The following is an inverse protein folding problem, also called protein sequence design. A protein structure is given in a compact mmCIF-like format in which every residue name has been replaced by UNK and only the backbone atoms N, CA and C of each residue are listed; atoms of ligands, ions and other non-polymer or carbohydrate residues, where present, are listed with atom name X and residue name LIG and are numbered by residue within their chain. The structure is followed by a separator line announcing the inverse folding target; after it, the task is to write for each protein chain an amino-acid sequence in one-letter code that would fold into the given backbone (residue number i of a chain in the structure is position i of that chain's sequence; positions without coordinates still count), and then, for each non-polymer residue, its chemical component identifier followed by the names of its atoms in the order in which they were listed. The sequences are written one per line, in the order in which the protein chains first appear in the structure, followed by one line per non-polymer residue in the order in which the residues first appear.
data_IF_424203865573
#
_entry.id   IF_424203865573
#
_cell.length_a   1.000
_cell.length_b   1.000
_cell.length_c   1.000
_cell.angle_alpha   90.00
_cell.angle_beta   90.00
_cell.angle_gamma   90.00
#
_symmetry.space_group_name_H-M   'P 1'
#
loop_
_entity.id
_entity.type
_entity.pdbx_description
1 polymer ?
#
# COMPACT_ATOMS: atom_id res chain seq x y z
N UNK A 1 -22.24 -37.28 -1.19
CA UNK A 1 -22.81 -35.79 -1.34
C UNK A 1 -21.92 -35.35 -2.14
N UNK A 2 -22.30 -35.10 -2.86
CA UNK A 2 -21.25 -34.27 -4.61
C UNK A 2 -20.84 -32.80 -3.96
N UNK A 3 -19.91 -32.63 -3.93
CA UNK A 3 -19.05 -31.52 -3.46
C UNK A 3 -19.85 -30.52 -4.47
N UNK A 4 -20.31 -29.33 -4.16
CA UNK A 4 -20.98 -27.79 -4.65
C UNK A 4 -19.64 -27.88 -5.83
N UNK A 5 -19.77 -27.55 -6.99
CA UNK A 5 -19.31 -27.29 -8.22
C UNK A 5 -18.42 -25.68 -7.44
N UNK A 6 -17.20 -25.18 -7.20
CA UNK A 6 -16.77 -24.04 -6.91
C UNK A 6 -17.17 -23.39 -7.84
N UNK A 7 -17.93 -22.43 -8.08
CA UNK A 7 -18.53 -21.40 -8.66
C UNK A 7 -18.13 -19.87 -8.61
N UNK A 8 -17.43 -19.44 -9.41
CA UNK A 8 -16.53 -18.34 -9.59
C UNK A 8 -17.60 -17.25 -8.98
N UNK A 9 -17.48 -16.16 -8.38
CA UNK A 9 -18.08 -14.93 -8.26
C UNK A 9 -18.49 -14.24 -9.42
N UNK A 10 -17.74 -14.02 -10.60
CA UNK A 10 -17.53 -13.63 -11.89
C UNK A 10 -18.61 -14.00 -12.53
N UNK A 11 -18.75 -15.00 -12.41
CA UNK A 11 -20.18 -15.31 -13.37
C UNK A 11 -21.19 -15.28 -12.79
N UNK A 12 -21.55 -14.33 -11.93
CA UNK A 12 -22.79 -13.82 -11.20
C UNK A 12 -22.44 -12.46 -11.23
N UNK A 13 -21.59 -12.05 -10.96
CA UNK A 13 -21.04 -10.23 -11.17
C UNK A 13 -19.89 -10.39 -11.80
N UNK A 14 -19.66 -9.84 -13.24
CA UNK A 14 -18.68 -9.58 -13.66
C UNK A 14 -17.57 -8.38 -13.15
N UNK A 15 -18.27 -7.38 -11.97
CA UNK A 15 -17.73 -6.31 -11.42
C UNK A 15 -17.22 -6.90 -10.26
N UNK A 16 -16.92 -8.15 -9.56
CA UNK A 16 -16.54 -8.61 -8.55
C UNK A 16 -15.65 -9.84 -8.67
N UNK A 17 -15.51 -9.75 -10.59
CA UNK A 17 -14.21 -10.48 -10.97
C UNK A 17 -12.58 -10.51 -9.74
N UNK A 18 -12.56 -9.85 -9.19
CA UNK A 18 -10.91 -9.26 -8.69
C UNK A 18 -11.12 -10.36 -7.37
N UNK A 19 -12.10 -10.66 -6.91
CA UNK A 19 -12.90 -11.18 -5.71
C UNK A 19 -11.96 -12.99 -5.83
N UNK A 20 -12.33 -13.26 -7.24
CA UNK A 20 -11.91 -14.63 -7.56
C UNK A 20 -10.33 -14.59 -7.79
N UNK A 21 -10.17 -13.46 -8.60
CA UNK A 21 -8.78 -13.75 -8.70
C UNK A 21 -7.68 -13.40 -7.18
N UNK A 22 -7.93 -12.49 -6.62
CA UNK A 22 -7.54 -12.87 -5.09
C UNK A 22 -7.56 -13.84 -4.58
N UNK A 23 -8.83 -14.88 -4.55
CA UNK A 23 -8.56 -16.10 -4.00
C UNK A 23 -7.55 -16.66 -4.29
N UNK A 24 -8.11 -17.38 -6.11
CA UNK A 24 -7.22 -18.03 -6.27
C UNK A 24 -5.66 -17.94 -6.07
N UNK A 25 -4.95 -16.36 -5.78
CA UNK A 25 -3.61 -16.36 -5.66
C UNK A 25 -3.79 -16.54 -3.77
N UNK A 26 -4.79 -16.16 -3.01
CA UNK A 26 -4.74 -16.89 -1.48
C UNK A 26 -4.46 -18.55 -1.25
N UNK A 27 -5.07 -19.17 -2.06
CA UNK A 27 -5.17 -20.44 -2.14
C UNK A 27 -3.34 -21.11 -2.52
N UNK A 28 -3.21 -20.54 -3.65
CA UNK A 28 -1.87 -20.33 -4.05
C UNK A 28 -0.60 -20.48 -2.41
N UNK A 29 -0.96 -19.33 -2.15
CA UNK A 29 0.01 -18.37 -0.80
C UNK A 29 -0.55 -19.58 0.46
N UNK A 30 -1.38 -19.83 -0.08
CA UNK A 30 -2.27 -21.10 1.32
C UNK A 30 -1.44 -22.10 1.30
N UNK A 31 -1.18 -22.96 -0.17
CA UNK A 31 -0.38 -24.36 0.11
C UNK A 31 0.59 -23.96 0.28
N UNK A 32 1.67 -22.99 0.21
CA UNK A 32 3.07 -22.94 0.80
C UNK A 32 2.80 -22.84 2.41
N UNK A 33 2.15 -22.37 3.03
CA UNK A 33 1.84 -22.27 4.18
C UNK A 33 1.30 -23.47 4.92
N UNK A 34 0.98 -24.44 4.20
CA UNK A 34 0.58 -25.80 4.40
C UNK A 34 1.71 -26.53 4.57
N UNK A 35 2.78 -26.48 3.72
CA UNK A 35 3.99 -27.09 3.76
C UNK A 35 4.83 -27.09 4.96
N UNK A 36 4.82 -25.97 5.62
CA UNK A 36 5.96 -25.71 7.06
C UNK A 36 4.59 -25.96 8.48
N UNK A 37 5.10 -26.93 8.75
CA UNK A 37 4.18 -27.21 10.57
C UNK A 37 4.11 -25.59 11.23
N UNK A 38 4.85 -25.00 11.42
CA UNK A 38 4.60 -23.90 11.84
C UNK A 38 3.96 -22.44 11.64
N UNK A 39 3.86 -23.02 9.97
CA UNK A 39 2.56 -22.40 9.76
C UNK A 39 1.13 -22.90 9.18
N UNK A 40 1.06 -23.83 9.16
CA UNK A 40 0.40 -25.04 8.71
C UNK A 40 -1.10 -24.03 8.88
N UNK A 41 -1.28 -24.04 10.34
CA UNK A 41 -2.79 -23.35 10.94
C UNK A 41 -3.25 -21.64 10.11
N UNK A 42 -2.17 -21.35 9.58
CA UNK A 42 -2.51 -20.33 8.40
C UNK A 42 -3.22 -20.39 7.26
N UNK A 43 -1.92 -21.48 6.62
CA UNK A 43 -2.64 -22.13 5.37
C UNK A 43 -3.97 -22.38 5.86
N UNK A 44 -4.64 -23.57 6.58
CA UNK A 44 -5.82 -23.64 6.94
C UNK A 44 -7.14 -22.55 6.86
N UNK A 45 -6.67 -21.40 7.44
CA UNK A 45 -7.37 -19.98 7.71
C UNK A 45 -7.34 -19.45 6.44
N UNK A 46 -6.69 -19.43 5.81
CA UNK A 46 -6.72 -19.04 4.33
C UNK A 46 -7.57 -19.97 3.17
N UNK A 47 -7.47 -21.19 3.47
CA UNK A 47 -8.31 -21.86 2.83
C UNK A 47 -9.76 -21.76 2.79
N UNK A 48 -10.27 -21.49 4.07
CA UNK A 48 -11.69 -20.25 3.85
C UNK A 48 -11.79 -19.28 4.02
N UNK A 49 -10.51 -18.17 3.32
CA UNK A 49 -11.03 -17.09 2.98
C UNK A 49 -11.82 -16.62 2.11
N UNK A 50 -12.86 -15.42 2.48
CA UNK A 50 -13.63 -15.18 1.60
C UNK A 50 -14.36 -16.03 0.89
N UNK A 51 -14.54 -17.30 1.80
CA UNK A 51 -15.43 -18.06 1.42
C UNK A 51 -16.44 -18.11 1.82
N UNK A 52 -17.19 -16.90 2.55
CA UNK A 52 -18.58 -16.85 2.61
C UNK A 52 -18.36 -15.36 2.02
N UNK A 53 -19.39 -15.05 1.43
CA UNK A 53 -19.54 -13.33 1.08
C UNK A 53 -20.99 -12.99 0.91
N UNK A 54 -21.56 -11.85 1.54
CA UNK A 54 -23.09 -11.67 1.58
C UNK A 54 -22.83 -10.17 1.30
N UNK A 55 -23.98 -10.25 0.24
CA UNK A 55 -24.16 -8.95 -0.56
C UNK A 55 -26.02 -8.66 -0.09
N UNK A 56 -26.13 -7.81 0.16
CA UNK A 56 -27.22 -6.90 -0.03
C UNK A 56 -27.52 -5.69 -0.58
N UNK A 57 -28.40 -4.93 -0.92
CA UNK A 57 -29.05 -3.94 -1.77
C UNK A 57 -29.06 -2.79 -0.61
N UNK A 58 -28.33 -1.50 -1.32
CA UNK A 58 -28.42 -0.12 -0.10
C UNK A 58 -29.04 0.56 -1.16
N UNK A 59 -29.43 1.19 -0.87
CA UNK A 59 -30.15 2.23 -2.17
C UNK A 59 -29.22 3.96 -1.12
N UNK A 60 -29.01 4.19 -1.69
CA UNK A 60 -28.29 6.17 -1.68
C UNK A 60 -29.38 7.26 -1.00
N UNK A 61 -29.89 7.58 0.17
CA UNK A 61 -31.08 8.40 0.67
C UNK A 61 -30.82 9.51 -0.37
N UNK A 62 -30.06 10.31 -0.81
CA UNK A 62 -30.07 11.48 -1.54
C UNK A 62 -30.05 11.40 -2.95
N UNK A 63 -30.09 10.01 -3.51
CA UNK A 63 -30.06 9.71 -4.89
C UNK A 63 -31.43 9.08 -5.17
N UNK A 64 -31.04 8.08 -4.74
CA UNK A 64 -32.20 7.14 -4.81
C UNK A 64 -31.61 5.64 -5.15
N UNK A 65 -30.59 5.89 -5.86
CA UNK A 65 -29.53 5.27 -6.64
C UNK A 65 -29.50 3.82 -5.29
N UNK A 66 -29.59 2.37 -6.30
CA UNK A 66 -29.82 1.64 -5.77
C UNK A 66 -27.98 0.74 -5.71
N UNK A 67 -27.09 0.06 -4.21
CA UNK A 67 -25.81 -0.57 -5.02
C UNK A 67 -26.19 -1.93 -4.46
N UNK A 68 -25.83 -2.85 -4.70
CA UNK A 68 -25.43 -4.33 -4.27
C UNK A 68 -23.46 -3.58 -3.18
N UNK A 69 -23.80 -4.15 -1.98
CA UNK A 69 -22.82 -3.79 -1.02
C UNK A 69 -22.29 -5.24 -0.43
N UNK A 70 -21.12 -5.45 -0.23
CA UNK A 70 -20.91 -6.41 0.74
C UNK A 70 -20.90 -6.16 1.95
N UNK A 71 -21.92 -7.12 2.65
CA UNK A 71 -22.53 -6.99 4.13
C UNK A 71 -21.77 -8.01 5.13
N UNK A 72 -21.20 -8.70 4.68
CA UNK A 72 -20.47 -9.89 5.71
C UNK A 72 -19.47 -10.66 4.71
N UNK A 73 -18.38 -10.82 5.17
CA UNK A 73 -17.62 -11.59 4.75
C UNK A 73 -16.74 -12.01 5.93
N UNK A 74 -16.01 -13.50 5.89
CA UNK A 74 -15.04 -14.52 6.41
C UNK A 74 -14.16 -14.42 5.78
N UNK A 75 -13.27 -13.43 6.82
CA UNK A 75 -12.07 -13.28 6.59
C UNK A 75 -10.64 -13.70 7.18
N UNK A 76 -9.86 -14.59 6.88
CA UNK A 76 -8.93 -15.17 7.53
C UNK A 76 -7.79 -14.22 8.79
N UNK A 77 -7.75 -12.92 8.25
CA UNK A 77 -7.33 -11.68 8.96
C UNK A 77 -5.46 -12.34 9.02
N UNK A 78 -5.10 -13.22 8.01
CA UNK A 78 -4.05 -13.83 8.17
C UNK A 78 -2.71 -12.80 7.43
N UNK A 79 -2.06 -12.05 7.53
CA UNK A 79 -1.34 -11.01 6.87
C UNK A 79 -0.61 -11.28 5.41
N UNK A 80 -0.48 -11.80 5.26
CA UNK A 80 -0.23 -12.26 3.81
C UNK A 80 -0.96 -12.80 2.89
N UNK A 81 -2.19 -12.77 3.03
CA UNK A 81 -3.59 -13.43 2.95
C UNK A 81 -3.85 -12.76 1.58
N UNK A 82 -3.23 -12.65 0.50
CA UNK A 82 -3.99 -11.73 -0.65
C UNK A 82 -5.75 -10.85 -0.55
N UNK A 83 -6.49 -11.66 -0.27
CA UNK A 83 -7.71 -11.10 -0.07
C UNK A 83 -7.95 -10.23 1.04
N UNK A 84 -7.27 -10.92 1.99
CA UNK A 84 -7.01 -9.59 3.27
C UNK A 84 -6.03 -8.39 2.97
N UNK A 85 -5.34 -8.97 2.58
CA UNK A 85 -4.22 -8.26 1.90
C UNK A 85 -4.91 -6.58 1.23
N UNK A 86 -5.57 -7.11 0.17
CA UNK A 86 -6.61 -6.47 -0.56
C UNK A 86 -7.58 -5.25 -0.26
N UNK A 87 -7.99 -6.28 0.64
CA UNK A 87 -9.22 -5.71 1.55
C UNK A 87 -8.91 -4.43 2.67
N UNK A 88 -7.64 -4.54 2.95
CA UNK A 88 -7.34 -3.93 3.97
C UNK A 88 -6.61 -3.01 3.22
N UNK A 89 -5.86 -2.94 1.69
CA UNK A 89 -5.47 -1.61 1.25
C UNK A 89 -6.67 -0.96 0.56
N UNK A 90 -8.07 -1.52 0.53
CA UNK A 90 -9.07 -0.65 -0.54
C UNK A 90 -9.75 0.16 1.43
N UNK A 91 -9.68 -0.54 2.09
CA UNK A 91 -9.84 0.01 3.34
C UNK A 91 -9.62 1.30 3.88
N UNK A 92 -8.36 1.32 3.61
CA UNK A 92 -7.27 2.61 4.05
C UNK A 92 -7.25 3.59 3.14
N UNK A 93 -7.65 2.91 2.00
CA UNK A 93 -7.70 4.05 0.45
C UNK A 93 -8.86 4.71 1.03
N UNK A 94 -9.85 4.35 1.01
CA UNK A 94 -11.36 4.70 1.57
C UNK A 94 -11.22 5.47 2.91
N UNK A 95 -10.87 5.29 3.54
CA UNK A 95 -10.67 6.26 4.69
C UNK A 95 -9.76 7.47 4.39
N UNK A 96 -8.58 7.66 3.82
CA UNK A 96 -8.51 8.73 3.45
C UNK A 96 -8.76 9.48 2.54
N UNK A 97 -9.54 8.98 1.26
CA UNK A 97 -10.26 9.66 0.21
C UNK A 97 -11.80 10.68 1.51
N UNK A 98 -12.16 9.86 1.95
CA UNK A 98 -12.76 9.94 3.16
C UNK A 98 -12.60 11.79 3.82
N UNK A 99 -11.33 11.66 3.90
CA UNK A 99 -10.39 12.56 5.01
C UNK A 99 -10.08 13.49 3.76
N UNK A 100 -9.79 13.45 2.47
CA UNK A 100 -9.01 14.26 1.92
C UNK A 100 -9.99 15.87 1.48
N UNK A 101 -11.27 15.87 1.61
CA UNK A 101 -12.18 17.02 1.57
C UNK A 101 -11.45 17.97 2.97
N UNK A 102 -11.62 17.69 3.87
CA UNK A 102 -10.71 18.24 5.04
C UNK A 102 -9.42 18.74 5.03
N UNK A 103 -9.03 17.54 4.82
CA UNK A 103 -7.43 17.98 4.78
C UNK A 103 -6.82 19.38 3.51
N UNK A 104 -7.82 19.24 2.23
CA UNK A 104 -7.62 20.24 1.38
C UNK A 104 -7.99 21.32 1.94
N UNK A 105 -9.28 21.59 2.78
CA UNK A 105 -9.98 22.84 3.60
C UNK A 105 -8.66 23.38 3.90
N UNK A 106 -8.45 22.37 5.34
CA UNK A 106 -7.49 22.75 6.39
C UNK A 106 -6.10 23.43 5.81
N UNK A 107 -5.51 22.56 4.94
CA UNK A 107 -4.46 22.89 3.78
C UNK A 107 -4.54 23.07 2.13
N UNK A 108 -4.81 24.50 2.06
CA UNK A 108 -5.20 24.56 1.24
C UNK A 108 -3.86 24.65 0.03
N UNK A 109 -3.12 25.37 0.23
CA UNK A 109 -1.76 25.64 -0.51
C UNK A 109 -0.56 24.71 0.07
N UNK A 110 -0.89 23.36 0.60
CA UNK A 110 -0.26 22.48 0.84
C UNK A 110 -0.01 21.68 -0.63
N UNK A 111 1.19 21.02 -0.52
CA UNK A 111 1.63 20.36 -1.93
C UNK A 111 1.95 18.69 -1.48
N UNK A 112 1.73 17.65 -2.57
CA UNK A 112 2.61 16.50 -2.48
C UNK A 112 3.25 15.94 -2.64
N UNK A 113 4.24 15.19 -1.80
CA UNK A 113 5.54 14.21 -2.38
C UNK A 113 5.67 12.78 -1.86
N UNK A 114 6.20 12.48 -2.85
CA UNK A 114 6.03 10.95 -2.79
C UNK A 114 7.76 10.57 -2.57
N UNK A 115 8.25 9.75 -1.62
CA UNK A 115 9.55 9.28 -0.73
C UNK A 115 9.64 8.23 -1.15
N UNK A 116 10.49 7.25 -1.60
CA UNK A 116 11.01 6.22 -1.92
C UNK A 116 12.40 5.55 -0.82
N UNK A 117 12.23 5.07 0.29
CA UNK A 117 13.51 5.33 0.67
C UNK A 117 13.74 3.16 1.01
N UNK A 118 15.35 3.22 0.54
CA UNK A 118 15.65 1.78 0.30
C UNK A 118 16.81 1.30 1.08
N UNK A 119 16.94 0.20 1.71
CA UNK A 119 18.13 -0.53 2.30
C UNK A 119 18.95 -1.27 1.26
N UNK A 120 20.29 -1.87 1.08
CA UNK A 120 20.56 -3.06 0.06
C UNK A 120 19.94 -4.13 0.67
N UNK A 121 19.31 -4.61 -0.18
CA UNK A 121 18.85 -6.60 -0.58
C UNK A 121 19.70 -6.85 1.10
N UNK A 122 18.79 -7.86 1.77
CA UNK A 122 19.50 -8.80 2.71
C UNK A 122 18.57 -10.35 2.49
N UNK A 123 19.31 -11.29 3.39
CA UNK A 123 18.89 -12.43 3.08
C UNK A 123 17.59 -12.36 3.73
N UNK A 124 16.94 -13.76 3.56
CA UNK A 124 15.39 -13.52 4.01
C UNK A 124 15.36 -13.67 5.81
N UNK A 125 16.02 -14.12 6.38
CA UNK A 125 16.55 -14.84 7.86
C UNK A 125 17.01 -13.07 8.17
N UNK A 126 17.45 -12.24 7.98
CA UNK A 126 17.74 -10.79 7.94
C UNK A 126 16.95 -9.75 7.95
N UNK A 127 16.10 -10.32 7.38
CA UNK A 127 14.70 -9.34 6.69
C UNK A 127 13.69 -8.38 8.07
N UNK A 128 13.90 -9.20 8.95
CA UNK A 128 13.25 -8.51 10.61
C UNK A 128 13.85 -7.51 11.01
N UNK A 129 15.30 -7.84 10.85
CA UNK A 129 16.23 -6.90 11.65
C UNK A 129 16.23 -5.64 10.81
N UNK A 130 16.61 -5.83 9.38
CA UNK A 130 16.48 -5.15 8.09
C UNK A 130 15.39 -3.99 8.32
N UNK A 131 14.06 -4.52 8.54
CA UNK A 131 12.92 -3.61 8.88
C UNK A 131 12.95 -2.88 10.37
N UNK A 132 13.37 -3.48 11.28
CA UNK A 132 13.52 -2.80 12.47
C UNK A 132 14.50 -1.76 12.29
N UNK A 133 15.57 -1.71 11.68
CA UNK A 133 16.89 -0.96 11.67
C UNK A 133 16.24 0.22 10.42
N UNK A 134 15.16 -0.26 9.68
CA UNK A 134 14.54 0.95 9.01
C UNK A 134 13.92 1.79 9.37
N UNK A 135 12.94 1.24 10.06
CA UNK A 135 12.09 1.51 11.09
C UNK A 135 12.48 2.39 11.99
N UNK A 136 13.54 2.58 12.91
CA UNK A 136 14.34 3.56 13.79
C UNK A 136 15.15 4.54 13.31
N UNK A 137 15.63 4.34 11.78
CA UNK A 137 15.84 5.04 11.15
C UNK A 137 14.84 6.39 10.17
N UNK A 138 14.22 6.01 10.26
CA UNK A 138 12.55 6.80 9.56
C UNK A 138 12.56 7.56 11.40
N UNK A 139 12.25 7.13 12.40
CA UNK A 139 12.54 7.76 13.68
C UNK A 139 13.12 9.05 13.36
N UNK A 140 14.72 8.70 13.33
CA UNK A 140 15.43 9.54 13.19
C UNK A 140 15.31 10.51 12.11
N UNK A 141 15.24 10.59 10.81
CA UNK A 141 14.47 11.22 10.06
C UNK A 141 13.64 12.13 10.15
N UNK A 142 12.88 11.98 10.78
CA UNK A 142 11.23 12.66 11.10
C UNK A 142 12.11 13.60 12.18
N UNK A 143 12.99 13.17 13.05
CA UNK A 143 13.68 14.74 13.55
C UNK A 143 14.70 15.46 13.19
N UNK A 144 14.94 15.11 11.75
CA UNK A 144 15.49 15.96 11.29
C UNK A 144 14.97 17.22 10.49
N UNK A 145 15.62 18.57 10.57
CA UNK A 145 15.43 19.61 10.45
C UNK A 145 14.86 19.91 9.01
N UNK A 146 15.44 19.29 8.12
CA UNK A 146 14.38 18.81 6.32
C UNK A 146 13.39 18.26 6.61
N UNK A 147 12.71 17.55 7.53
CA UNK A 147 11.51 16.82 7.57
C UNK A 147 10.74 17.62 8.46
N UNK A 148 10.95 18.92 9.22
CA UNK A 148 10.24 19.35 10.43
C UNK A 148 9.01 20.32 8.90
N UNK A 149 9.38 20.56 7.98
CA UNK A 149 8.28 21.25 7.55
C UNK A 149 6.92 20.08 7.31
N UNK A 150 7.13 19.33 6.68
CA UNK A 150 6.73 18.49 6.50
C UNK A 150 5.12 18.11 7.46
N UNK A 151 4.14 18.16 6.97
CA UNK A 151 2.43 18.85 7.50
C UNK A 151 2.16 17.40 7.75
N UNK A 152 1.88 15.91 6.75
CA UNK A 152 1.64 15.11 7.54
C UNK A 152 1.99 13.92 6.38
N UNK A 153 2.12 12.57 6.49
CA UNK A 153 2.75 11.47 5.91
C UNK A 153 1.96 10.69 6.34
N UNK A 154 1.53 9.49 5.23
CA UNK A 154 1.45 7.84 5.33
C UNK A 154 2.56 6.94 4.58
N UNK A 155 2.88 6.17 5.66
CA UNK A 155 3.99 5.20 5.13
C UNK A 155 3.83 3.50 4.98
N UNK A 156 4.02 3.02 3.85
CA UNK A 156 3.84 1.57 4.13
C UNK A 156 5.17 0.98 3.48
N UNK A 157 5.62 -0.53 4.47
CA UNK A 157 6.78 -1.00 3.50
C UNK A 157 6.21 -2.08 3.08
N UNK A 158 7.21 -2.43 1.96
CA UNK A 158 6.78 -3.40 0.42
C UNK A 158 8.19 -3.73 0.40
N UNK A 159 8.37 -5.31 0.28
CA UNK A 159 9.52 -6.09 0.19
C UNK A 159 9.03 -6.93 -1.16
N UNK A 160 9.86 -6.48 -1.72
CA UNK A 160 10.16 -7.42 -3.14
C UNK A 160 11.12 -8.46 -3.30
N UNK A 161 10.73 -9.63 -3.95
CA UNK A 161 12.39 -10.34 -3.88
C UNK A 161 12.85 -10.01 -4.81
N UNK A 162 14.92 -10.01 -4.79
CA UNK A 162 15.70 -9.81 -5.46
C UNK A 162 15.81 -11.52 -6.72
N UNK A 163 16.41 -10.72 -7.93
CA UNK A 163 16.72 -12.01 -8.56
C UNK A 163 17.64 -13.29 -8.24
N UNK A 164 18.32 -13.12 -7.74
CA UNK A 164 18.89 -14.08 -6.47
C UNK A 164 18.00 -14.64 -5.17
N UNK A 165 16.64 -14.29 -4.95
CA UNK A 165 16.08 -14.66 -4.26
C UNK A 165 16.31 -13.61 -2.72
N UNK A 166 16.97 -12.60 -2.59
CA UNK A 166 17.09 -12.20 -1.48
C UNK A 166 15.91 -11.03 -1.26
N UNK A 167 15.56 -10.58 -0.27
CA UNK A 167 14.65 -9.70 0.07
C UNK A 167 15.23 -8.14 -0.15
N UNK A 168 14.27 -7.26 -0.91
CA UNK A 168 14.36 -6.13 -1.51
C UNK A 168 12.98 -5.26 0.04
N UNK A 169 13.49 -4.55 0.74
CA UNK A 169 12.73 -4.37 1.62
C UNK A 169 12.68 -2.52 1.21
N UNK A 170 11.87 -1.86 1.19
CA UNK A 170 11.78 -0.03 1.00
C UNK A 170 10.40 0.55 1.76
N UNK A 171 10.50 1.53 1.71
CA UNK A 171 9.34 2.58 2.17
C UNK A 171 9.00 3.20 1.29
N UNK A 172 7.87 3.38 0.93
CA UNK A 172 6.61 3.77 0.17
C UNK A 172 6.13 5.19 1.62
N UNK A 173 6.83 6.88 0.83
CA UNK A 173 5.73 7.57 1.60
C UNK A 173 5.18 8.39 1.02
N UNK A 174 4.20 9.19 1.34
CA UNK A 174 3.48 10.15 0.84
C UNK A 174 3.31 11.25 1.34
N UNK A 175 3.63 11.95 1.51
CA UNK A 175 4.20 13.42 2.24
C UNK A 175 3.19 14.62 1.85
N UNK A 176 2.51 15.51 2.55
CA UNK A 176 1.96 16.51 2.30
C UNK A 176 2.83 17.48 3.12
N UNK A 177 3.64 18.77 2.13
CA UNK A 177 4.27 19.34 2.56
C UNK A 177 4.01 21.19 1.95
N UNK A 178 4.64 21.87 2.29
CA UNK A 178 4.54 23.79 2.08
C UNK A 178 5.29 23.72 0.88
N UNK A 179 4.43 24.83 -0.15
CA UNK A 179 5.07 24.95 -1.33
C UNK A 179 6.59 25.17 -1.70
N UNK A 180 6.88 25.74 -0.39
CA UNK A 180 8.64 25.75 -0.06
C UNK A 180 9.04 24.78 -0.46
N UNK A 181 9.22 23.79 0.27
CA UNK A 181 9.72 22.26 0.28
C UNK A 181 9.44 21.73 -1.28
N UNK A 182 9.03 22.21 -1.92
CA UNK A 182 9.45 22.06 -3.90
C UNK A 182 10.57 22.90 -4.78
N UNK A 183 10.67 24.21 -4.47
CA UNK A 183 11.06 25.18 -5.07
C UNK A 183 11.45 26.57 -4.60
N UNK A 184 11.45 26.22 -3.35
CA UNK A 184 11.63 27.37 -2.16
C UNK A 184 12.44 27.13 -0.86
N UNK A 185 13.17 28.30 -0.49
CA UNK A 185 13.61 28.15 0.85
C UNK A 185 14.05 26.71 1.81
N UNK A 186 12.83 25.79 1.90
CA UNK A 186 13.03 24.62 2.42
C UNK A 186 13.42 23.20 1.50
N UNK A 187 13.33 24.14 0.16
CA UNK A 187 14.20 22.91 -0.95
C UNK A 187 14.98 21.90 -0.59
N UNK A 188 14.98 20.17 -0.44
CA UNK A 188 15.77 19.49 -0.53
C UNK A 188 16.31 18.64 -1.50
N UNK A 189 17.94 19.00 -1.69
CA UNK A 189 17.90 18.59 -2.97
C UNK A 189 17.79 16.98 -2.80
N UNK A 190 18.29 16.10 -3.98
CA UNK A 190 18.20 14.79 -4.01
C UNK A 190 18.98 14.37 -3.20
N UNK A 191 20.45 14.64 -3.34
CA UNK A 191 21.12 14.38 -2.88
C UNK A 191 21.59 14.09 -1.50
N UNK A 192 20.59 15.36 -0.89
CA UNK A 192 21.14 15.62 0.52
C UNK A 192 19.89 14.79 1.05
N UNK A 193 18.81 13.90 0.79
CA UNK A 193 17.88 13.00 0.71
C UNK A 193 18.81 11.47 1.47
N UNK A 194 19.64 10.88 0.14
CA UNK A 194 20.84 10.30 0.17
C UNK A 194 21.56 10.73 1.26
N UNK A 195 22.07 11.30 1.83
CA UNK A 195 23.01 11.62 3.01
C UNK A 195 22.27 11.51 4.30
N UNK A 196 20.74 12.16 4.14
CA UNK A 196 19.99 11.88 5.18
C UNK A 196 19.48 10.84 6.20
N UNK A 197 19.30 9.98 4.50
CA UNK A 197 18.65 8.29 4.68
C UNK A 197 19.50 7.35 5.14
N UNK A 198 21.27 7.94 4.43
CA UNK A 198 22.53 7.32 5.01
C UNK A 198 22.49 7.41 6.68
N UNK A 199 22.86 8.67 6.58
CA UNK A 199 23.26 9.13 8.06
C UNK A 199 22.37 8.46 9.12
N UNK A 200 20.80 8.39 8.78
CA UNK A 200 19.61 8.16 10.06
C UNK A 200 19.88 6.53 9.69
N UNK A 201 19.81 5.61 8.72
CA UNK A 201 20.74 3.99 8.81
C UNK A 201 21.30 4.17 9.36
N UNK A 202 22.93 5.16 9.83
CA UNK A 202 24.10 4.61 9.77
C UNK A 202 25.03 3.49 9.26
N UNK A 203 24.80 3.58 7.91
CA UNK A 203 25.67 3.11 6.84
C UNK A 203 26.46 3.91 6.38
N UNK A 204 27.46 2.48 5.17
CA UNK A 204 28.67 3.58 5.03
C UNK A 204 28.56 3.73 3.02
N UNK A 205 27.21 3.16 2.86
CA UNK A 205 26.95 3.49 1.30
C UNK A 205 25.82 4.49 1.33
N UNK A 206 25.74 4.60 -0.02
CA UNK A 206 24.75 5.28 -0.51
C UNK A 206 23.53 4.70 -0.61
N UNK A 207 22.40 5.34 0.10
CA UNK A 207 21.10 3.89 -0.33
C UNK A 207 20.43 4.76 -1.02
N UNK A 208 19.94 3.55 -2.27
CA UNK A 208 18.85 4.48 -3.04
C UNK A 208 17.46 5.24 -2.41
N UNK A 209 17.69 6.29 -3.22
CA UNK A 209 16.20 7.15 -2.73
C UNK A 209 15.49 8.01 -3.71
N UNK A 210 14.12 7.94 -4.00
CA UNK A 210 13.83 8.48 -4.75
C UNK A 210 12.93 9.84 -3.98
N UNK A 211 12.62 10.69 -4.76
CA UNK A 211 11.72 11.66 -4.42
C UNK A 211 11.29 12.53 -5.66
N UNK A 212 9.65 12.68 -5.45
CA UNK A 212 9.19 13.14 -7.10
C UNK A 212 8.24 14.26 -6.51
N UNK A 213 8.33 15.51 -6.73
CA UNK A 213 6.69 16.57 -6.78
C UNK A 213 5.63 15.70 -7.41
N UNK A 214 4.36 15.18 -6.42
CA UNK A 214 3.15 14.48 -6.94
C UNK A 214 2.53 15.75 -7.90
N UNK A 215 2.72 15.98 -8.99
CA UNK A 215 2.11 17.15 -9.78
C UNK A 215 0.71 17.33 -10.35
N UNK A 216 -0.11 17.84 -10.81
CA UNK A 216 -1.29 18.22 -10.75
C UNK A 216 -1.42 17.46 -12.64
N UNK A 217 -2.05 17.11 -12.55
CA UNK A 217 -2.41 16.62 -14.36
C UNK A 217 -3.08 17.83 -14.88
N UNK A 218 -2.74 18.73 -15.81
CA UNK A 218 -3.88 19.52 -16.36
C UNK A 218 -4.69 19.46 -16.23
N UNK A 219 -6.15 20.11 -15.78
CA UNK A 219 -7.24 19.72 -15.84
C UNK A 219 -8.15 20.07 -17.08
N UNK A 220 -8.70 18.85 -17.13
CA UNK A 220 -9.47 18.84 -18.79
C UNK A 220 -10.37 20.20 -18.78
N UNK A 221 -11.32 20.25 -20.08
CA UNK A 221 -12.01 21.34 -20.69
C UNK A 221 -13.43 21.10 -19.15
N UNK A 222 -13.64 21.97 -18.52
CA UNK A 222 -14.63 21.85 -17.67
C UNK A 222 -14.61 21.24 -16.11
N UNK A 223 -12.84 20.90 -16.04
CA UNK A 223 -12.55 20.48 -14.83
C UNK A 223 -12.13 21.64 -13.31
N UNK A 224 -12.28 21.90 -12.72
CA UNK A 224 -11.97 22.41 -11.66
C UNK A 224 -10.56 21.90 -11.45
N UNK A 225 -9.64 23.09 -10.84
CA UNK A 225 -7.74 22.06 -10.46
C UNK A 225 -8.20 21.44 -9.26
N UNK A 226 -9.39 21.68 -8.64
CA UNK A 226 -9.11 20.71 -7.50
C UNK A 226 -9.66 19.25 -7.76
N UNK A 227 -10.83 19.50 -8.25
CA UNK A 227 -10.65 17.79 -8.94
C UNK A 227 -9.86 17.36 -9.50
N UNK A 228 -8.65 17.94 -10.62
CA UNK A 228 -7.54 16.93 -11.15
C UNK A 228 -6.67 16.98 -9.74
N UNK A 229 -6.35 17.41 -9.14
CA UNK A 229 -5.75 17.38 -7.60
C UNK A 229 -5.99 16.11 -7.06
N UNK A 230 -7.36 16.05 -6.61
CA UNK A 230 -7.60 15.03 -6.12
C UNK A 230 -7.54 13.55 -6.58
N UNK A 231 -7.50 13.66 -7.97
CA UNK A 231 -7.67 12.66 -8.93
C UNK A 231 -6.07 12.34 -8.68
N UNK A 232 -5.32 12.91 -8.66
CA UNK A 232 -3.75 12.76 -8.62
C UNK A 232 -3.24 12.12 -7.62
N UNK A 233 -3.73 12.68 -6.35
CA UNK A 233 -3.70 12.15 -4.78
C UNK A 233 -3.97 11.03 -4.65
N UNK A 234 -5.17 10.60 -5.41
CA UNK A 234 -5.68 9.14 -5.39
C UNK A 234 -4.98 8.27 -5.85
N UNK A 235 -4.19 8.33 -7.34
CA UNK A 235 -3.10 7.77 -7.30
C UNK A 235 -2.26 7.51 -6.54
N UNK A 236 -1.47 8.39 -6.44
CA UNK A 236 -0.39 8.02 -5.02
C UNK A 236 -0.68 7.98 -4.05
N UNK A 237 -2.38 8.26 -3.23
CA UNK A 237 -2.34 7.12 -2.24
C UNK A 237 -2.47 5.72 -2.80
N UNK A 238 -3.19 5.48 -4.31
CA UNK A 238 -3.28 3.81 -4.08
C UNK A 238 -2.23 3.02 -4.40
N UNK A 239 -1.24 3.85 -5.08
CA UNK A 239 0.48 3.45 -4.93
C UNK A 239 1.25 3.30 -3.54
N UNK A 240 0.64 3.81 -2.52
CA UNK A 240 1.23 4.25 -1.66
C UNK A 240 0.59 2.99 -0.13
N UNK A 241 -0.82 2.74 -0.49
CA UNK A 241 -1.42 1.95 0.20
C UNK A 241 -1.72 0.95 -0.17
N UNK A 242 -0.55 -0.18 -1.18
CA UNK A 242 -0.60 -1.30 -2.11
C UNK A 242 0.14 -2.40 -1.20
N UNK A 243 -0.10 -3.43 -1.41
CA UNK A 243 0.57 -4.55 -0.49
C UNK A 243 1.24 -4.63 0.05
N UNK A 244 1.86 -4.99 1.08
CA UNK A 244 3.40 -5.21 1.99
C UNK A 244 4.50 -5.70 1.14
N UNK A 245 3.91 -7.02 0.52
CA UNK A 245 4.74 -7.96 -0.40
C UNK A 245 3.51 -8.52 -1.65
N UNK A 246 4.23 -8.30 -2.63
CA UNK A 246 3.51 -8.95 -4.12
C UNK A 246 3.12 -10.60 -3.97
N UNK A 247 1.75 -11.15 -4.18
CA UNK A 247 1.47 -12.62 -4.23
C UNK A 247 2.71 -12.99 -5.15
N UNK A 248 3.00 -12.72 -6.05
CA UNK A 248 4.03 -13.41 -7.26
C UNK A 248 5.09 -13.64 -6.04
N UNK A 249 6.06 -12.81 -5.20
CA UNK A 249 7.01 -12.61 -4.98
C UNK A 249 7.13 -13.88 -3.63
N UNK A 250 6.49 -14.16 -3.26
CA UNK A 250 5.73 -15.47 -1.97
C UNK A 250 5.65 -16.85 -2.73
N UNK A 251 5.25 -17.01 -4.05
CA UNK A 251 5.05 -18.56 -4.79
C UNK A 251 6.05 -18.47 -5.65
N UNK A 252 7.21 -17.46 -5.84
CA UNK A 252 7.99 -17.64 -6.78
C UNK A 252 8.91 -18.73 -5.89
N UNK A 253 9.03 -19.77 -7.08
CA UNK A 253 9.96 -20.97 -6.72
C UNK A 253 11.11 -20.70 -6.27
N UNK A 254 12.48 -20.73 -4.95
CA UNK A 254 13.52 -20.24 -5.23
C UNK A 254 14.25 -21.46 -6.24
N UNK A 255 14.90 -20.58 -7.44
CA UNK A 255 15.51 -21.53 -8.26
C UNK A 255 16.86 -21.62 -7.71
#
# INVERSE_FOLDING_TARGET
MQNPELQNLTDYSPSDAPWDAHRSVSDDVGGIYLLVAEYERYGARMASCGGLLRFGWSTLKETGETRLRLREAHFCRVRHCPVCQWRRSLMWQARFYQSLPRIVADYPDSRWMFLTLTVRNCAIEELGETLSRMNTAFQRLKDRKEFRPVQGWIRTTEVTRGSDGSAHPHFHTLMMVPPGMLNGKSYVRHERWVELWRECLRVSYDPNVDVRAVKPRKPKDGESLACATAELVRGAVAETLKYSTKPADMVADPK
#
